data_IF_658044345773
#
_entry.id   IF_658044345773
#
_cell.length_a   1.000
_cell.length_b   1.000
_cell.length_c   1.000
_cell.angle_alpha   90.00
_cell.angle_beta   90.00
_cell.angle_gamma   90.00
#
_symmetry.space_group_name_H-M   'P 1'
#
loop_
_entity.id
_entity.type
_entity.pdbx_description
1 polymer ?
#
# COMPACT_ATOMS: atom_id res chain seq x y z
N UNK A 1 -50.82 11.59 16.53
CA UNK A 1 -50.70 13.40 15.71
C UNK A 1 -52.51 13.55 15.52
N UNK A 2 -52.49 15.55 15.94
CA UNK A 2 -53.67 15.59 15.89
C UNK A 2 -53.54 15.97 13.93
N UNK A 3 -55.08 15.83 13.96
CA UNK A 3 -55.29 16.48 12.94
C UNK A 3 -54.49 17.98 11.88
N UNK A 4 -54.79 18.76 12.84
CA UNK A 4 -54.22 20.22 12.29
C UNK A 4 -52.45 20.22 12.35
N UNK A 5 -52.08 19.39 13.23
CA UNK A 5 -50.27 19.33 13.05
C UNK A 5 -50.55 18.38 11.56
N UNK A 6 -51.00 17.65 11.02
CA UNK A 6 -51.19 16.49 9.92
C UNK A 6 -51.05 17.92 8.63
N UNK A 7 -52.36 18.36 8.91
CA UNK A 7 -52.53 19.32 7.92
C UNK A 7 -51.44 20.62 7.80
N UNK A 8 -50.81 21.10 8.60
CA UNK A 8 -49.16 22.28 8.59
C UNK A 8 -48.40 21.13 8.33
N UNK A 9 -48.06 19.94 8.82
CA UNK A 9 -46.82 19.22 7.94
C UNK A 9 -47.23 18.91 6.67
N UNK A 10 -48.84 18.89 6.06
CA UNK A 10 -49.06 19.08 4.56
C UNK A 10 -48.71 20.03 3.78
N UNK A 11 -49.11 21.51 4.35
CA UNK A 11 -48.81 22.77 3.62
C UNK A 11 -47.07 22.81 4.33
N UNK A 12 -45.98 22.78 5.06
CA UNK A 12 -45.13 22.80 4.80
C UNK A 12 -44.92 20.94 4.26
N UNK A 13 -44.08 20.90 3.04
CA UNK A 13 -43.43 20.20 2.10
C UNK A 13 -42.90 19.08 3.30
N UNK A 14 -43.69 17.81 3.55
CA UNK A 14 -43.51 16.42 4.19
C UNK A 14 -41.99 16.19 4.29
N UNK A 15 -41.38 16.06 3.51
CA UNK A 15 -40.02 15.82 3.66
C UNK A 15 -39.38 16.51 4.71
N UNK A 16 -39.64 17.65 4.59
CA UNK A 16 -38.82 19.21 5.37
C UNK A 16 -39.55 19.45 7.20
N UNK A 17 -40.59 19.04 6.74
CA UNK A 17 -41.33 18.81 8.43
C UNK A 17 -41.08 17.43 9.46
N UNK A 18 -41.00 16.60 8.72
CA UNK A 18 -40.50 15.45 9.07
C UNK A 18 -38.31 15.08 9.15
N UNK A 19 -38.18 16.28 8.40
CA UNK A 19 -36.39 16.20 8.70
C UNK A 19 -35.83 14.94 7.52
N UNK A 20 -37.02 13.78 6.85
CA UNK A 20 -36.59 12.79 6.06
C UNK A 20 -35.35 13.38 4.91
N UNK A 21 -34.94 14.51 4.68
CA UNK A 21 -33.84 14.98 3.80
C UNK A 21 -32.78 15.57 4.45
N UNK A 22 -31.46 14.52 4.40
CA UNK A 22 -30.12 15.02 4.52
C UNK A 22 -29.43 15.11 3.33
N UNK A 23 -28.45 16.47 3.55
CA UNK A 23 -27.46 16.76 2.24
C UNK A 23 -26.07 16.21 2.89
N UNK A 24 -25.61 14.99 2.10
CA UNK A 24 -24.45 14.31 2.22
C UNK A 24 -23.27 15.24 1.06
N UNK A 25 -22.34 16.08 1.39
CA UNK A 25 -21.14 16.34 0.99
C UNK A 25 -20.09 15.29 0.43
N UNK A 26 -19.30 15.13 -0.85
CA UNK A 26 -18.58 13.74 -0.94
C UNK A 26 -17.60 14.62 -1.88
N UNK A 27 -17.24 15.94 -1.15
CA UNK A 27 -15.99 16.71 -2.16
C UNK A 27 -14.81 16.71 -1.55
N UNK A 28 -14.74 16.25 -0.61
CA UNK A 28 -12.88 15.50 -0.38
C UNK A 28 -12.64 14.14 -0.41
N UNK A 29 -12.92 13.54 -1.12
CA UNK A 29 -11.85 11.93 -1.47
C UNK A 29 -10.77 11.91 -1.54
N UNK A 30 -9.96 11.57 -0.98
CA UNK A 30 -8.85 11.54 -0.34
C UNK A 30 -8.21 10.21 -0.08
N UNK A 31 -7.16 9.24 -0.75
CA UNK A 31 -6.99 8.00 -0.88
C UNK A 31 -5.20 7.85 -1.05
N UNK A 32 -4.91 6.90 0.25
CA UNK A 32 -3.17 6.97 0.06
C UNK A 32 -3.16 5.79 -1.10
N UNK A 33 -2.33 6.22 -2.05
CA UNK A 33 -1.70 5.60 -2.84
C UNK A 33 -0.45 4.40 -2.68
N UNK A 34 -0.58 3.19 -2.95
CA UNK A 34 0.57 2.12 -2.39
C UNK A 34 1.71 2.63 -1.96
N UNK A 35 2.79 3.57 -2.53
CA UNK A 35 3.39 4.52 -1.82
C UNK A 35 3.08 5.27 -0.70
N UNK A 36 1.88 4.69 -0.20
CA UNK A 36 1.88 5.82 0.84
C UNK A 36 1.84 7.45 0.67
N UNK A 37 1.32 8.10 -0.40
CA UNK A 37 1.10 9.36 -0.64
C UNK A 37 -0.24 9.94 -0.92
N UNK A 38 -0.86 10.60 -0.18
CA UNK A 38 -2.23 11.13 -0.51
C UNK A 38 -2.51 12.15 -1.78
N UNK A 39 -3.83 11.11 -2.29
CA UNK A 39 -3.64 11.34 -3.37
C UNK A 39 -5.55 11.77 -3.25
N UNK A 40 -5.63 12.99 -3.74
CA UNK A 40 -7.35 13.58 -4.12
C UNK A 40 -7.91 13.32 -5.25
N UNK A 41 -9.32 13.10 -4.97
CA UNK A 41 -10.43 12.35 -5.81
C UNK A 41 -11.40 13.25 -5.75
N UNK A 42 -11.64 13.69 -7.47
CA UNK A 42 -12.81 14.87 -7.62
C UNK A 42 -13.95 13.87 -8.17
N UNK A 43 -13.81 12.54 -8.88
CA UNK A 43 -15.11 11.92 -8.94
C UNK A 43 -14.74 10.25 -8.65
N UNK A 44 -15.81 9.56 -8.41
CA UNK A 44 -15.79 8.51 -8.04
C UNK A 44 -15.28 7.61 -9.00
N UNK A 45 -15.10 8.13 -10.57
CA UNK A 45 -14.66 7.35 -11.20
C UNK A 45 -13.05 6.88 -11.40
N UNK A 46 -12.65 8.45 -11.02
CA UNK A 46 -11.10 8.02 -10.87
C UNK A 46 -10.73 7.26 -9.75
N UNK A 47 -11.26 6.79 -8.70
CA UNK A 47 -10.80 5.74 -8.00
C UNK A 47 -11.38 4.65 -8.79
N UNK A 48 -12.23 4.23 -9.23
CA UNK A 48 -12.28 3.25 -10.00
C UNK A 48 -11.42 2.78 -10.69
N UNK A 49 -10.91 3.69 -12.07
CA UNK A 49 -10.25 3.67 -12.83
C UNK A 49 -8.27 3.27 -12.14
N UNK A 50 -8.56 3.91 -11.03
CA UNK A 50 -7.05 3.61 -10.49
C UNK A 50 -6.66 2.00 -9.90
N UNK A 51 -8.21 1.96 -9.64
CA UNK A 51 -8.28 0.65 -8.31
C UNK A 51 -8.32 -1.03 -9.67
N UNK A 52 -8.75 -0.82 -10.86
CA UNK A 52 -8.97 -1.86 -12.27
C UNK A 52 -7.50 -2.28 -12.28
N UNK A 53 -6.36 -1.34 -12.88
CA UNK A 53 -5.37 -2.00 -13.35
C UNK A 53 -4.24 -2.55 -11.92
N UNK A 54 -4.73 -2.25 -10.61
CA UNK A 54 -4.06 -2.29 -9.36
C UNK A 54 -4.30 -3.99 -9.17
N UNK A 55 -5.49 -4.51 -9.49
CA UNK A 55 -5.84 -6.06 -9.46
C UNK A 55 -5.01 -6.73 -10.31
N UNK A 56 -4.63 -6.26 -11.83
CA UNK A 56 -3.96 -7.43 -12.58
C UNK A 56 -2.57 -7.10 -12.38
N UNK A 57 -2.46 -6.03 -11.62
CA UNK A 57 -1.14 -6.00 -11.55
C UNK A 57 -0.57 -6.78 -10.23
N UNK A 58 -1.28 -6.85 -9.36
CA UNK A 58 -1.33 -8.00 -8.00
C UNK A 58 -1.05 -9.29 -8.11
N UNK A 59 -1.75 -9.67 -9.36
CA UNK A 59 -2.60 -11.04 -9.61
C UNK A 59 -0.84 -11.40 -10.64
N UNK A 60 -0.28 -10.63 -10.94
CA UNK A 60 1.01 -10.51 -12.30
C UNK A 60 1.67 -10.68 -10.77
N UNK A 61 1.88 -10.06 -10.13
CA UNK A 61 3.15 -10.31 -9.08
C UNK A 61 3.21 -11.32 -8.26
N UNK A 62 2.33 -11.90 -7.76
CA UNK A 62 1.57 -12.68 -6.97
C UNK A 62 2.23 -14.32 -7.79
N UNK A 63 1.78 -14.43 -9.22
CA UNK A 63 2.20 -15.40 -10.14
C UNK A 63 3.89 -15.51 -10.22
N UNK A 64 4.19 -14.33 -10.19
CA UNK A 64 6.04 -13.96 -10.75
C UNK A 64 6.96 -14.25 -9.40
N UNK A 65 5.99 -13.97 -8.42
CA UNK A 65 6.38 -14.70 -7.15
C UNK A 65 6.69 -16.04 -6.82
N UNK A 66 5.53 -16.66 -7.01
CA UNK A 66 5.44 -18.33 -6.64
C UNK A 66 5.86 -19.04 -8.48
N UNK A 67 6.58 -18.32 -9.43
CA UNK A 67 7.50 -19.21 -10.48
C UNK A 67 6.55 -19.27 -10.95
N UNK A 68 5.18 -19.07 -10.99
CA UNK A 68 3.74 -19.57 -11.96
C UNK A 68 3.98 -19.25 -13.64
N UNK A 69 4.53 -17.66 -13.52
CA UNK A 69 5.08 -17.05 -14.54
C UNK A 69 6.29 -16.85 -14.84
N UNK A 70 6.82 -17.44 -16.28
CA UNK A 70 8.45 -16.70 -16.12
C UNK A 70 8.77 -15.58 -17.18
N UNK A 71 8.80 -14.58 -16.58
CA UNK A 71 9.06 -13.37 -17.64
C UNK A 71 10.29 -13.26 -17.51
N UNK A 72 11.08 -13.79 -17.44
CA UNK A 72 13.20 -13.79 -17.19
C UNK A 72 13.04 -14.40 -18.42
N UNK A 73 13.68 -13.58 -19.72
CA UNK A 73 13.93 -14.29 -20.73
C UNK A 73 13.70 -15.05 -21.83
N UNK A 74 12.60 -14.35 -21.89
CA UNK A 74 11.43 -14.63 -22.37
C UNK A 74 11.23 -13.59 -23.73
N UNK A 75 11.07 -13.63 -24.95
CA UNK A 75 10.61 -12.62 -25.89
C UNK A 75 9.72 -11.74 -25.77
N UNK A 76 9.32 -10.74 -25.65
CA UNK A 76 8.34 -9.68 -25.54
C UNK A 76 7.16 -10.33 -26.03
N UNK A 77 6.81 -11.26 -27.11
CA UNK A 77 6.34 -12.11 -28.18
C UNK A 77 5.32 -12.67 -27.17
N UNK A 78 6.59 -13.62 -26.56
CA UNK A 78 6.39 -15.00 -25.69
C UNK A 78 5.75 -14.64 -24.68
N UNK A 79 5.44 -13.69 -24.27
CA UNK A 79 5.09 -12.35 -22.89
C UNK A 79 3.96 -12.29 -22.91
N UNK A 80 3.91 -11.38 -23.98
CA UNK A 80 2.05 -11.18 -24.49
C UNK A 80 1.23 -12.22 -24.36
N UNK A 81 1.60 -13.52 -25.14
CA UNK A 81 1.28 -14.33 -25.36
C UNK A 81 0.32 -15.50 -24.12
N UNK A 82 1.60 -15.58 -23.30
CA UNK A 82 1.41 -16.36 -22.01
C UNK A 82 0.06 -15.30 -21.26
N UNK A 83 0.64 -14.38 -21.16
CA UNK A 83 -0.78 -13.22 -20.44
C UNK A 83 -1.88 -12.99 -21.27
N UNK A 84 -1.63 -13.41 -22.41
CA UNK A 84 -3.49 -13.56 -23.01
C UNK A 84 -3.53 -14.99 -23.03
N UNK A 85 -3.48 -15.84 -22.36
CA UNK A 85 -3.39 -17.10 -22.13
C UNK A 85 -4.20 -17.40 -20.59
N UNK A 86 -3.90 -16.37 -20.07
CA UNK A 86 -3.66 -16.38 -18.52
C UNK A 86 -5.01 -15.35 -18.59
N UNK A 87 -6.01 -14.97 -19.38
CA UNK A 87 -6.79 -13.51 -19.60
C UNK A 87 -6.59 -12.57 -18.57
N UNK A 88 -5.44 -11.93 -18.94
CA UNK A 88 -5.11 -10.76 -18.18
C UNK A 88 -5.71 -9.54 -19.08
N UNK A 89 -6.23 -9.18 -18.44
CA UNK A 89 -6.99 -7.57 -18.90
C UNK A 89 -6.22 -6.76 -20.12
N UNK A 90 -6.21 -6.67 -20.94
CA UNK A 90 -5.59 -5.46 -21.78
C UNK A 90 -5.82 -4.07 -21.34
N UNK A 91 -5.20 -2.90 -21.85
CA UNK A 91 -5.20 -1.39 -21.31
C UNK A 91 -6.48 -1.42 -22.17
N UNK A 92 -7.01 -1.69 -23.23
CA UNK A 92 -7.96 -1.49 -24.23
C UNK A 92 -9.30 -1.42 -23.66
N UNK A 93 -9.36 -2.93 -23.22
CA UNK A 93 -10.46 -3.11 -22.19
C UNK A 93 -11.02 -2.35 -21.32
N UNK A 94 -10.35 -1.85 -19.96
CA UNK A 94 -10.72 -0.83 -19.14
C UNK A 94 -11.34 0.52 -19.61
N UNK A 95 -10.40 0.66 -20.77
CA UNK A 95 -10.45 2.66 -21.26
C UNK A 95 -11.61 2.14 -21.87
N UNK A 96 -12.23 0.47 -22.59
CA UNK A 96 -13.62 0.42 -22.50
C UNK A 96 -14.77 0.79 -21.49
N UNK A 97 -14.59 0.22 -20.49
CA UNK A 97 -15.62 0.43 -19.64
C UNK A 97 -15.94 1.74 -19.24
N UNK A 98 -14.83 2.54 -19.43
CA UNK A 98 -14.95 4.00 -18.28
C UNK A 98 -15.48 4.73 -19.40
N UNK A 99 -15.62 4.69 -20.78
CA UNK A 99 -15.72 5.71 -21.86
C UNK A 99 -16.74 5.59 -21.96
N UNK A 100 -18.00 5.29 -21.56
CA UNK A 100 -19.47 5.38 -22.44
C UNK A 100 -19.36 5.99 -23.70
N UNK A 101 -18.37 6.95 -24.28
CA UNK A 101 -18.91 7.00 -25.36
C UNK A 101 -17.99 7.19 -26.61
N UNK A 102 -17.19 5.98 -26.54
CA UNK A 102 -16.21 5.18 -27.22
C UNK A 102 -17.63 3.93 -28.17
N UNK A 103 -17.65 4.32 -29.24
CA UNK A 103 -18.56 3.33 -30.49
C UNK A 103 -17.49 1.76 -30.74
N UNK A 104 -17.91 0.98 -30.78
CA UNK A 104 -16.51 -0.33 -31.52
C UNK A 104 -15.69 -0.16 -32.14
N UNK A 105 -15.70 0.97 -33.08
CA UNK A 105 -15.25 0.98 -34.32
C UNK A 105 -13.78 1.85 -34.09
N UNK A 106 -13.76 2.71 -32.46
CA UNK A 106 -12.39 3.62 -32.42
C UNK A 106 -12.01 2.20 -31.43
N UNK A 107 -12.08 1.49 -30.80
CA UNK A 107 -11.32 0.57 -29.54
C UNK A 107 -10.83 -0.68 -30.55
N UNK A 108 -9.68 0.20 -31.70
CA UNK A 108 -8.26 -0.91 -32.12
C UNK A 108 -8.59 -1.72 -31.24
N UNK A 109 -8.06 -3.10 -32.42
CA UNK A 109 -7.22 -4.44 -31.88
C UNK A 109 -6.15 -4.22 -31.02
N UNK A 110 -6.44 -5.61 -30.03
CA UNK A 110 -5.75 -5.25 -28.07
C UNK A 110 -4.27 -5.72 -29.26
N UNK A 111 -3.34 -5.03 -29.12
CA UNK A 111 -2.30 -4.43 -29.19
C UNK A 111 -1.00 -4.84 -28.46
N UNK A 112 0.38 -5.62 -28.83
CA UNK A 112 1.12 -6.00 -27.93
C UNK A 112 1.42 -5.25 -26.90
N UNK A 113 1.23 -3.63 -26.93
CA UNK A 113 1.32 -2.51 -26.03
C UNK A 113 0.20 -2.11 -25.13
N UNK A 114 -0.89 -2.98 -24.97
CA UNK A 114 -1.67 -2.67 -24.04
C UNK A 114 -1.38 -3.71 -22.79
N UNK A 115 -0.40 -4.52 -22.97
CA UNK A 115 0.29 -5.33 -21.53
C UNK A 115 0.93 -4.26 -20.63
N UNK A 116 2.33 -3.36 -21.43
CA UNK A 116 3.28 -2.94 -21.10
C UNK A 116 2.86 -2.14 -19.47
N UNK A 117 1.84 -1.83 -18.90
CA UNK A 117 1.48 -1.98 -17.55
C UNK A 117 1.84 -2.60 -16.47
N UNK A 118 1.43 -3.64 -16.97
CA UNK A 118 2.14 -5.07 -16.55
C UNK A 118 3.74 -5.30 -16.20
N UNK A 119 4.42 -5.08 -17.44
CA UNK A 119 5.76 -5.55 -17.48
C UNK A 119 6.77 -4.41 -17.10
N UNK A 120 6.31 -2.59 -17.11
CA UNK A 120 7.09 -2.05 -16.81
C UNK A 120 7.09 -1.74 -15.14
N UNK A 121 5.64 -1.99 -14.59
CA UNK A 121 5.34 -1.90 -13.19
C UNK A 121 6.30 -3.14 -12.72
N UNK A 122 6.40 -4.19 -13.51
CA UNK A 122 7.69 -5.14 -12.58
C UNK A 122 8.40 -5.00 -13.53
N UNK A 123 9.53 -4.13 -13.58
CA UNK A 123 10.69 -4.29 -13.78
C UNK A 123 11.25 -4.74 -12.58
N UNK A 124 11.54 -5.74 -12.83
CA UNK A 124 12.15 -6.70 -11.28
C UNK A 124 13.47 -6.73 -11.97
N UNK A 125 14.73 -6.19 -11.59
CA UNK A 125 15.95 -7.40 -11.65
C UNK A 125 15.75 -8.61 -11.11
N UNK A 126 16.63 -9.62 -12.02
CA UNK A 126 16.24 -10.85 -10.93
C UNK A 126 17.08 -10.51 -9.53
N UNK A 127 17.78 -9.36 -9.36
CA UNK A 127 18.82 -8.95 -8.09
C UNK A 127 17.36 -8.64 -7.21
N UNK A 128 16.31 -8.20 -7.85
CA UNK A 128 15.67 -7.77 -6.69
C UNK A 128 14.30 -8.61 -6.20
N UNK A 129 13.64 -9.85 -7.16
CA UNK A 129 13.07 -10.86 -6.87
C UNK A 129 14.37 -11.47 -6.19
N UNK A 130 15.41 -11.97 -5.90
CA UNK A 130 16.44 -12.81 -4.64
C UNK A 130 15.78 -11.78 -3.57
N UNK A 131 16.36 -10.52 -3.23
CA UNK A 131 15.79 -9.86 -2.39
C UNK A 131 14.58 -9.93 -1.65
N UNK A 132 13.49 -10.14 -2.59
CA UNK A 132 12.46 -9.54 -2.05
C UNK A 132 11.66 -11.12 -0.74
N UNK A 133 12.13 -12.52 -2.12
CA UNK A 133 12.36 -13.61 -1.23
C UNK A 133 13.13 -13.71 -0.36
N UNK A 134 14.51 -13.35 -0.15
CA UNK A 134 15.18 -12.82 1.15
C UNK A 134 13.94 -12.52 1.84
N UNK A 135 13.63 -11.39 1.99
CA UNK A 135 12.85 -10.73 3.12
C UNK A 135 11.92 -11.56 3.43
N UNK A 136 11.09 -11.97 2.75
CA UNK A 136 9.77 -12.77 3.40
C UNK A 136 10.41 -13.56 3.64
N UNK A 137 11.58 -15.01 3.70
CA UNK A 137 11.76 -15.90 4.05
C UNK A 137 12.50 -15.44 5.47
N UNK A 138 13.38 -14.08 5.85
CA UNK A 138 12.90 -13.52 6.80
C UNK A 138 12.21 -13.15 7.85
N UNK A 139 11.42 -12.46 7.46
CA UNK A 139 9.76 -12.42 7.92
C UNK A 139 9.05 -13.38 8.27
N UNK A 140 8.93 -14.66 7.61
CA UNK A 140 8.33 -16.33 8.09
C UNK A 140 9.08 -16.84 8.81
N UNK A 141 10.52 -17.05 8.86
CA UNK A 141 10.95 -16.92 10.13
C UNK A 141 11.07 -16.21 11.38
N UNK A 142 11.20 -14.84 11.80
CA UNK A 142 11.09 -14.13 12.64
C UNK A 142 9.22 -14.68 13.16
N UNK A 143 8.55 -14.71 12.22
CA UNK A 143 7.02 -15.10 12.56
C UNK A 143 7.08 -16.11 13.16
N UNK A 144 7.68 -17.26 12.85
CA UNK A 144 7.76 -19.00 13.53
C UNK A 144 8.48 -18.41 15.03
N UNK A 145 9.56 -17.85 15.13
CA UNK A 145 10.13 -17.43 16.39
C UNK A 145 9.04 -16.29 17.44
N UNK A 146 8.47 -15.92 16.88
CA UNK A 146 7.26 -15.12 17.67
C UNK A 146 6.48 -15.37 18.00
N UNK A 147 5.77 -16.86 17.34
CA UNK A 147 4.70 -17.87 17.65
C UNK A 147 5.06 -18.85 18.53
N UNK A 148 6.76 -19.18 18.43
CA UNK A 148 7.30 -19.95 19.43
C UNK A 148 7.61 -19.52 20.63
N UNK A 149 7.74 -18.16 21.00
CA UNK A 149 8.00 -17.28 22.26
C UNK A 149 6.74 -16.69 22.68
N UNK A 150 6.95 -16.75 24.67
CA UNK A 150 5.66 -16.51 25.30
C UNK A 150 5.62 -14.68 25.28
N UNK A 151 4.94 -14.43 25.69
CA UNK A 151 5.03 -12.70 26.23
C UNK A 151 5.93 -12.76 27.33
N UNK A 152 6.02 -13.36 28.24
CA UNK A 152 7.47 -13.54 29.60
C UNK A 152 8.91 -13.63 28.59
N UNK A 153 9.22 -14.37 27.66
CA UNK A 153 10.44 -14.64 26.95
C UNK A 153 10.86 -13.12 26.21
N UNK A 154 9.62 -12.90 25.82
CA UNK A 154 9.55 -11.11 25.15
C UNK A 154 10.38 -10.06 26.28
N UNK A 155 9.61 -10.72 27.11
CA UNK A 155 9.95 -9.26 28.00
C UNK A 155 11.46 -9.73 28.97
N UNK A 156 11.64 -11.19 28.83
CA UNK A 156 13.17 -10.79 29.34
C UNK A 156 14.40 -10.76 28.40
N UNK A 157 13.71 -10.69 27.27
CA UNK A 157 15.18 -9.89 25.80
C UNK A 157 14.74 -8.56 26.08
N UNK A 158 13.88 -7.74 26.34
CA UNK A 158 13.60 -6.93 26.13
C UNK A 158 14.45 -5.80 27.36
N UNK A 159 14.43 -6.88 28.64
CA UNK A 159 14.94 -6.68 30.11
C UNK A 159 16.30 -6.68 29.69
N UNK A 160 16.80 -7.82 28.60
CA UNK A 160 18.34 -7.71 28.80
C UNK A 160 18.79 -6.63 27.59
N UNK A 161 17.87 -6.08 26.48
CA UNK A 161 18.48 -4.99 25.88
C UNK A 161 18.24 -4.36 26.79
N UNK A 162 17.43 -3.59 27.59
CA UNK A 162 17.57 -2.37 28.26
C UNK A 162 19.10 -2.25 29.39
N UNK A 163 18.91 -3.84 30.02
CA UNK A 163 20.65 -3.80 30.94
C UNK A 163 21.43 -3.58 30.04
N UNK A 164 21.85 -3.75 28.55
CA UNK A 164 22.88 -3.76 27.69
C UNK A 164 22.98 -2.24 27.05
N UNK A 165 21.62 -1.62 26.91
CA UNK A 165 21.92 -0.41 26.48
C UNK A 165 21.93 0.66 28.06
N UNK A 166 21.24 0.48 29.13
CA UNK A 166 21.89 1.30 30.66
C UNK A 166 23.37 0.75 30.48
N UNK A 167 24.03 0.01 30.45
CA UNK A 167 25.47 -0.40 30.52
C UNK A 167 26.24 0.36 29.42
N UNK A 168 25.90 0.65 28.20
CA UNK A 168 26.58 1.64 27.61
C UNK A 168 26.68 3.20 28.05
N UNK A 169 24.71 3.80 28.29
CA UNK A 169 25.15 4.73 29.11
C UNK A 169 26.29 5.16 29.84
N UNK A 170 25.90 4.09 30.80
CA UNK A 170 27.08 4.27 31.84
C UNK A 170 28.12 4.03 31.88
N UNK A 171 28.48 3.58 31.06
CA UNK A 171 29.96 3.80 30.49
C UNK A 171 30.74 4.84 30.07
N UNK A 172 29.82 5.31 28.93
CA UNK A 172 30.00 6.67 28.57
C UNK A 172 29.64 7.72 29.28
N UNK A 173 28.49 7.59 30.68
CA UNK A 173 28.80 8.32 31.87
C UNK A 173 30.19 8.35 32.11
N UNK A 174 31.02 7.72 32.57
CA UNK A 174 32.25 7.19 33.18
C UNK A 174 33.09 7.82 32.03
N UNK A 175 33.41 7.85 31.12
CA UNK A 175 34.01 7.94 29.86
C UNK A 175 34.05 9.47 30.12
N UNK A 176 32.78 10.13 29.53
CA UNK A 176 33.04 12.00 30.01
C UNK A 176 33.13 12.64 31.56
N UNK A 177 33.26 11.77 32.49
CA UNK A 177 33.89 12.33 33.86
C UNK A 177 35.04 11.95 34.35
N UNK A 178 35.63 10.81 33.40
CA UNK A 178 37.12 11.34 33.44
C UNK A 178 37.70 12.22 32.45
N UNK A 179 36.97 12.37 31.66
CA UNK A 179 37.30 13.58 30.59
C UNK A 179 37.80 14.55 31.03
N UNK A 180 36.49 14.84 31.94
CA UNK A 180 36.61 16.19 32.69
C UNK A 180 37.37 16.28 33.53
N UNK A 181 37.47 15.19 34.68
CA UNK A 181 38.19 15.39 35.80
C UNK A 181 39.78 15.48 35.00
N UNK A 182 40.43 14.28 33.95
CA UNK A 182 41.43 15.14 32.75
C UNK A 182 41.83 16.44 32.80
N UNK A 183 40.93 17.05 32.26
CA UNK A 183 41.07 18.72 31.96
C UNK A 183 40.82 19.18 33.05
N UNK A 184 40.25 19.14 34.60
CA UNK A 184 40.15 19.84 35.25
C UNK A 184 41.74 19.85 36.56
N UNK A 185 42.02 18.73 36.00
CA UNK A 185 43.64 18.23 36.42
C UNK A 185 44.39 19.38 35.41
N UNK A 186 44.62 19.34 34.59
CA UNK A 186 44.87 20.30 33.36
C UNK A 186 44.92 21.50 33.84
N UNK A 187 43.94 22.35 33.80
CA UNK A 187 43.59 23.29 34.23
C UNK A 187 44.32 23.78 35.99
N UNK A 188 44.38 22.98 36.33
CA UNK A 188 45.18 22.95 38.10
C UNK A 188 46.00 22.78 38.21
N UNK A 189 47.02 22.86 37.26
CA UNK A 189 48.29 22.58 36.93
C UNK A 189 49.43 23.48 35.99
N UNK A 190 48.13 24.51 35.32
CA UNK A 190 49.21 25.69 34.83
C UNK A 190 48.39 27.02 35.71
#
# INVERSE_FOLDING_TARGET
>A
MSEAKMQQAKDEVLYKAFQLQSTHYITSMVMCDPSGSPKMYYSYQQILEDSYPLSNQFRFACEVIDDVLIVFNKGKVLEVEDLRHRNYDPVSVWKRTNNRNVTDEEAGEVQTEDYNYLIHMFDLSLDSKQKWLKKRDFYVKEYDILLTKSASDLWREDLEQFMVGLKEVEDAEEESWLQLSKLLLLLKVG
#
